data_IF_795665998201
#
_entry.id   IF_795665998201
#
_cell.length_a   1.000
_cell.length_b   1.000
_cell.length_c   1.000
_cell.angle_alpha   90.00
_cell.angle_beta   90.00
_cell.angle_gamma   90.00
#
_symmetry.space_group_name_H-M   'P 1'
#
loop_
_entity.id
_entity.type
_entity.pdbx_description
1 polymer ?
#
# COMPACT_ATOMS: atom_id res chain seq x y z
N UNK A 1 20.65 4.40 -15.39
CA UNK A 1 20.46 5.44 -13.84
C UNK A 1 19.85 4.95 -13.28
N UNK A 2 20.30 5.07 -11.78
CA UNK A 2 19.65 4.80 -10.43
C UNK A 2 18.40 5.46 -10.17
N UNK A 3 18.22 4.33 -8.96
CA UNK A 3 16.89 4.62 -8.42
C UNK A 3 16.54 4.63 -6.69
N UNK A 4 16.66 6.05 -5.82
CA UNK A 4 16.59 6.05 -4.48
C UNK A 4 15.28 5.73 -4.11
N UNK A 5 14.90 5.04 -3.83
CA UNK A 5 13.29 4.46 -2.74
C UNK A 5 13.36 4.54 -1.52
N UNK A 6 12.64 5.29 -0.33
CA UNK A 6 12.80 5.77 0.69
C UNK A 6 11.97 5.15 1.00
N UNK A 7 12.00 4.04 2.24
CA UNK A 7 11.13 2.87 2.33
C UNK A 7 11.64 3.04 4.19
N UNK A 8 11.93 3.15 4.54
CA UNK A 8 12.87 3.70 5.95
C UNK A 8 11.51 3.44 7.31
N UNK A 9 10.09 4.69 6.77
CA UNK A 9 9.19 5.35 7.44
C UNK A 9 8.43 3.44 7.88
N UNK A 10 7.67 3.96 9.48
CA UNK A 10 7.01 3.20 10.16
C UNK A 10 5.46 2.73 9.80
N UNK A 11 5.13 4.07 9.28
CA UNK A 11 3.73 4.09 8.57
C UNK A 11 2.87 3.88 9.61
N UNK A 12 2.92 4.53 10.48
CA UNK A 12 1.91 4.29 11.51
C UNK A 12 0.57 4.47 11.54
N UNK A 13 -0.19 5.28 10.28
CA UNK A 13 -1.64 5.54 10.00
C UNK A 13 -2.02 4.27 9.55
N UNK A 14 -1.35 3.40 9.18
CA UNK A 14 -1.35 2.12 8.75
C UNK A 14 -1.92 1.25 9.67
N UNK A 15 -1.72 1.14 11.09
CA UNK A 15 -1.73 0.49 11.50
C UNK A 15 -3.01 0.01 12.09
N UNK A 16 -3.38 -1.05 12.19
CA UNK A 16 -2.79 -2.41 12.83
C UNK A 16 -1.98 -3.21 11.72
N UNK A 17 -1.68 -2.73 10.68
CA UNK A 17 -1.33 -4.21 9.61
C UNK A 17 0.51 -3.77 9.56
N UNK A 18 0.55 -2.46 10.02
CA UNK A 18 2.37 -2.22 10.52
C UNK A 18 2.83 -2.09 11.64
N UNK A 19 2.39 -3.19 12.68
CA UNK A 19 2.93 -3.67 13.89
C UNK A 19 4.13 -4.51 13.19
N UNK A 20 3.90 -5.49 12.29
CA UNK A 20 4.44 -6.51 12.02
C UNK A 20 5.52 -6.18 11.10
N UNK A 21 5.24 -5.42 9.75
CA UNK A 21 5.70 -4.97 8.63
C UNK A 21 6.03 -3.66 8.16
N UNK A 22 6.37 -3.26 7.65
CA UNK A 22 6.99 -1.71 6.87
C UNK A 22 5.50 -1.48 6.24
N UNK A 23 5.01 -0.48 5.72
CA UNK A 23 4.06 0.52 5.21
C UNK A 23 4.47 -0.17 3.60
N UNK A 24 5.51 0.13 2.92
CA UNK A 24 5.88 -0.26 1.84
C UNK A 24 6.00 -1.72 1.39
N UNK A 25 5.69 -2.90 2.20
CA UNK A 25 5.46 -3.97 2.33
C UNK A 25 4.07 -4.77 2.47
N UNK A 26 2.92 -3.56 2.65
CA UNK A 26 1.82 -4.54 2.57
C UNK A 26 0.95 -5.05 1.31
N UNK A 27 0.31 -5.67 1.09
CA UNK A 27 0.58 -6.75 -0.15
C UNK A 27 -0.35 -5.84 -1.09
N UNK A 28 -1.07 -5.44 -2.08
CA UNK A 28 -1.42 -4.98 -3.28
C UNK A 28 -1.64 -6.49 -4.33
N UNK A 29 -2.88 -6.59 -4.50
CA UNK A 29 -2.59 -7.89 -5.69
C UNK A 29 -1.85 -8.55 -5.60
N UNK A 30 -1.65 -9.11 -4.42
CA UNK A 30 -0.71 -10.31 -3.77
C UNK A 30 0.70 -9.58 -3.71
N UNK A 31 1.08 -8.60 -4.26
CA UNK A 31 2.79 -8.48 -4.10
C UNK A 31 2.77 -6.78 -3.21
N UNK A 32 4.09 -6.94 -2.79
CA UNK A 32 3.94 -5.82 -1.64
C UNK A 32 4.19 -4.76 -2.57
N UNK A 33 3.56 -3.14 -2.35
CA UNK A 33 3.77 -2.10 -2.94
C UNK A 33 4.90 -1.84 -3.34
N UNK A 34 6.15 -2.12 -2.83
CA UNK A 34 7.60 -1.69 -2.86
C UNK A 34 7.87 -2.74 -4.22
N UNK A 35 6.84 -3.79 -4.41
CA UNK A 35 7.78 -5.05 -5.16
C UNK A 35 7.35 -4.12 -6.70
N UNK A 36 5.85 -3.72 -6.72
CA UNK A 36 5.43 -3.12 -7.66
C UNK A 36 6.33 -1.93 -8.31
N UNK A 37 6.32 -1.14 -7.44
CA UNK A 37 7.48 0.05 -7.70
C UNK A 37 8.64 -0.29 -8.34
N UNK A 38 9.28 -1.06 -8.34
CA UNK A 38 10.71 -1.59 -8.25
C UNK A 38 10.40 -2.25 -9.67
N UNK A 39 9.36 -3.29 -10.25
CA UNK A 39 9.13 -3.67 -11.34
C UNK A 39 8.68 -3.02 -12.31
N UNK A 40 8.09 -1.48 -11.95
CA UNK A 40 8.02 -0.32 -12.79
C UNK A 40 8.93 0.53 -13.31
N UNK A 41 9.74 0.61 -12.37
CA UNK A 41 11.26 0.94 -12.60
C UNK A 41 12.07 0.30 -13.43
N UNK A 42 12.02 -1.13 -13.30
CA UNK A 42 12.58 -1.81 -13.92
C UNK A 42 12.10 -1.74 -15.64
N UNK A 43 11.12 -1.58 -15.73
CA UNK A 43 10.56 -1.43 -17.31
C UNK A 43 10.66 -0.36 -17.51
N UNK A 44 10.99 0.82 -17.17
CA UNK A 44 11.36 2.10 -17.39
C UNK A 44 13.05 2.30 -17.55
N UNK A 45 13.46 1.22 -17.99
CA UNK A 45 15.00 1.01 -17.74
C UNK A 45 16.22 1.53 -16.69
N UNK A 46 15.50 1.21 -15.65
CA UNK A 46 16.50 1.52 -14.27
C UNK A 46 16.92 0.26 -13.81
N UNK A 47 18.02 -0.02 -14.00
CA UNK A 47 19.19 -1.27 -13.64
C UNK A 47 19.92 -1.28 -12.33
N UNK A 48 19.68 -0.20 -11.42
CA UNK A 48 20.10 -0.19 -10.23
C UNK A 48 19.30 0.76 -8.80
N UNK A 49 18.81 -0.10 -8.59
CA UNK A 49 18.18 0.66 -6.91
C UNK A 49 18.36 0.43 -5.50
N UNK A 50 18.48 1.66 -4.51
CA UNK A 50 18.63 2.08 -3.74
C UNK A 50 17.81 1.88 -2.67
N UNK A 51 17.61 0.85 -1.31
CA UNK A 51 16.65 1.05 -0.74
C UNK A 51 17.01 1.67 0.25
N UNK A 52 16.26 2.93 0.32
CA UNK A 52 16.74 3.57 2.51
C UNK A 52 15.76 2.74 2.83
N UNK A 53 16.17 1.70 3.87
CA UNK A 53 14.94 0.94 5.00
C UNK A 53 15.35 1.39 6.60
N UNK A 54 14.71 0.94 7.41
CA UNK A 54 14.44 1.46 8.46
C UNK A 54 13.76 0.72 9.52
N UNK A 55 12.48 0.84 9.64
CA UNK A 55 11.96 0.32 10.42
C UNK A 55 11.60 -1.10 9.99
N UNK A 56 11.84 -2.28 10.57
CA UNK A 56 11.37 -3.64 10.40
C UNK A 56 12.49 -3.92 8.76
N UNK A 57 13.51 -3.04 8.83
CA UNK A 57 14.06 -3.55 7.44
C UNK A 57 14.73 -5.18 7.16
N UNK A 58 14.15 -5.86 8.21
CA UNK A 58 14.82 -7.27 7.91
C UNK A 58 13.50 -7.92 7.40
N UNK A 59 11.98 -7.64 7.17
CA UNK A 59 11.52 -7.74 6.14
C UNK A 59 11.40 -7.72 5.46
N UNK A 60 12.16 -6.57 4.73
CA UNK A 60 12.23 -6.04 2.96
C UNK A 60 13.37 -6.98 2.51
N UNK A 61 14.68 -6.92 3.38
CA UNK A 61 15.84 -7.88 2.79
C UNK A 61 15.30 -9.36 2.62
N UNK A 62 14.46 -9.79 3.88
CA UNK A 62 14.38 -11.42 3.56
C UNK A 62 13.76 -11.73 2.21
N UNK A 63 12.55 -10.40 2.15
CA UNK A 63 11.85 -10.86 0.69
C UNK A 63 12.43 -10.61 -0.68
N UNK A 64 13.12 -9.41 -0.56
CA UNK A 64 14.07 -9.11 -1.85
C UNK A 64 15.02 -9.87 -2.47
N UNK A 65 16.23 -10.31 -1.22
CA UNK A 65 17.01 -11.37 -1.20
C UNK A 65 16.61 -12.07 -1.49
N UNK A 66 15.51 -12.95 -1.68
CA UNK A 66 15.13 -14.19 -2.03
C UNK A 66 14.73 -13.79 -3.61
N UNK A 67 14.21 -12.96 -4.16
CA UNK A 67 13.73 -12.71 -5.81
C UNK A 67 14.56 -12.12 -6.49
N UNK A 68 14.38 -12.77 -7.75
CA UNK A 68 15.53 -13.00 -8.91
C UNK A 68 14.20 -11.89 -9.63
N UNK A 69 14.83 -10.51 -9.41
CA UNK A 69 13.80 -9.02 -9.89
C UNK A 69 14.57 -8.79 -11.28
N UNK A 70 15.49 -9.53 -11.28
CA UNK A 70 16.59 -8.89 -12.60
C UNK A 70 17.20 -7.07 -12.80
N UNK A 71 17.26 -7.03 -11.69
CA UNK A 71 17.49 -5.59 -11.05
C UNK A 71 18.39 -5.40 -9.98
N UNK A 72 19.52 -5.12 -9.99
CA UNK A 72 20.27 -4.68 -8.70
C UNK A 72 19.50 -4.09 -7.18
N UNK A 73 19.60 -4.76 -6.49
CA UNK A 73 19.14 -3.74 -5.37
C UNK A 73 20.26 -4.13 -4.44
N UNK A 74 20.65 -2.51 -3.84
CA UNK A 74 21.10 -2.39 -2.57
C UNK A 74 20.32 -1.66 -1.58
N UNK A 75 21.10 -1.82 -0.03
CA UNK A 75 20.13 -1.38 0.94
C UNK A 75 21.30 -0.40 1.88
N UNK A 76 20.39 0.68 1.99
CA UNK A 76 20.82 1.68 2.80
C UNK A 76 19.89 1.83 4.22
N UNK A 77 20.82 1.77 5.72
CA UNK A 77 20.29 1.90 6.68
C UNK A 77 19.67 3.12 7.13
N UNK A 78 18.63 4.06 7.07
CA UNK A 78 18.74 5.44 7.88
C UNK A 78 18.11 4.90 9.66
N UNK A 79 19.41 4.76 10.11
CA UNK A 79 19.60 4.44 11.91
C UNK A 79 18.10 4.99 12.43
N UNK A 80 17.80 6.37 11.90
CA UNK A 80 17.16 7.29 13.05
C UNK A 80 15.89 7.94 11.89
N UNK A 81 14.54 7.78 11.75
CA UNK A 81 13.40 8.05 10.87
C UNK A 81 13.51 9.74 10.99
N UNK A 82 14.35 10.65 10.43
CA UNK A 82 15.02 11.98 10.76
C UNK A 82 14.20 12.94 10.12
N UNK A 83 12.83 12.09 9.02
CA UNK A 83 12.88 12.59 7.58
C UNK A 83 13.17 12.35 6.35
N UNK A 84 12.86 12.75 5.46
CA UNK A 84 12.60 12.28 3.71
C UNK A 84 14.52 13.03 3.09
N UNK A 85 14.54 14.06 3.22
CA UNK A 85 15.85 14.51 2.95
C UNK A 85 17.02 13.77 3.86
N UNK A 86 16.43 13.18 5.29
CA UNK A 86 17.61 12.89 6.12
C UNK A 86 18.13 11.05 5.44
N UNK A 87 16.78 11.04 4.86
CA UNK A 87 16.53 9.76 3.93
C UNK A 87 17.21 9.42 2.57
N UNK A 88 17.15 10.04 2.17
CA UNK A 88 18.48 10.33 0.88
C UNK A 88 19.70 10.93 1.06
N UNK A 89 19.87 11.64 2.11
CA UNK A 89 21.36 11.91 2.77
C UNK A 89 22.06 10.67 3.31
N UNK A 90 21.15 9.89 3.83
CA UNK A 90 22.28 8.08 3.69
C UNK A 90 22.77 7.49 2.79
N UNK A 91 21.92 7.85 1.32
CA UNK A 91 21.94 7.61 0.59
C UNK A 91 23.14 8.48 -0.43
N UNK A 92 23.67 8.92 0.16
CA UNK A 92 24.20 9.98 -0.65
C UNK A 92 25.63 9.31 -1.10
N UNK A 93 26.70 8.57 -0.71
CA UNK A 93 27.54 8.07 -1.41
C UNK A 93 27.34 7.40 -2.30
N UNK A 94 26.11 6.69 -2.70
CA UNK A 94 26.01 5.97 -4.03
C UNK A 94 25.58 7.14 -4.89
N UNK A 95 25.57 8.58 -4.60
CA UNK A 95 24.44 8.92 -5.91
C UNK A 95 25.53 9.89 -6.66
N UNK A 96 25.55 9.77 -7.92
CA UNK A 96 26.31 10.75 -8.63
C UNK A 96 25.65 10.92 -9.91
N UNK A 97 26.17 11.91 -10.92
CA UNK A 97 25.06 12.41 -12.15
C UNK A 97 23.70 12.66 -11.63
N UNK A 98 22.79 11.82 -12.45
CA UNK A 98 21.37 12.27 -12.47
C UNK A 98 21.03 11.08 -11.85
N UNK A 99 19.76 11.03 -10.57
CA UNK A 99 19.55 9.69 -10.32
C UNK A 99 17.76 10.23 -10.28
N UNK A 100 16.93 9.22 -9.54
CA UNK A 100 15.53 9.02 -9.35
C UNK A 100 15.70 9.05 -7.88
N UNK A 101 14.43 9.97 -7.20
CA UNK A 101 14.55 9.59 -5.91
C UNK A 101 12.43 9.70 -5.45
N UNK A 102 11.92 8.28 -5.41
CA UNK A 102 10.80 8.15 -5.34
C UNK A 102 10.48 7.31 -3.86
N UNK A 103 9.14 8.15 -2.98
CA UNK A 103 8.40 7.44 -1.84
C UNK A 103 8.05 5.93 -2.68
N UNK A 104 8.38 5.42 -1.37
CA UNK A 104 8.43 3.58 -1.56
C UNK A 104 7.09 3.30 -1.47
N UNK A 105 5.92 4.08 -0.80
CA UNK A 105 4.45 4.04 -0.61
C UNK A 105 3.65 4.05 -1.98
N UNK A 106 4.33 4.69 -3.15
CA UNK A 106 3.31 5.12 -4.26
C UNK A 106 3.77 4.19 -5.39
N UNK A 107 1.98 3.92 -6.17
CA UNK A 107 2.05 3.36 -7.45
C UNK A 107 1.64 4.28 -8.26
N UNK A 108 2.87 3.90 -9.57
CA UNK A 108 3.43 4.56 -10.57
C UNK A 108 3.51 4.07 -11.93
N UNK A 109 2.96 4.62 -13.43
CA UNK A 109 3.41 3.40 -14.10
C UNK A 109 4.21 3.76 -14.89
N UNK A 110 5.23 2.91 -15.05
CA UNK A 110 6.51 3.01 -15.88
C UNK A 110 6.54 4.28 -16.74
N UNK A 111 5.45 4.27 -17.61
CA UNK A 111 5.12 5.62 -18.45
C UNK A 111 5.57 6.73 -17.88
N UNK A 112 5.09 6.88 -16.92
CA UNK A 112 5.30 8.14 -15.95
C UNK A 112 6.74 8.33 -15.44
N UNK A 113 7.04 7.28 -15.41
CA UNK A 113 8.39 7.55 -14.60
C UNK A 113 9.16 7.77 -15.74
N UNK A 114 8.69 6.72 -16.75
CA UNK A 114 9.88 7.73 -18.59
C UNK A 114 9.73 8.94 -18.56
N UNK A 115 8.36 9.20 -18.55
CA UNK A 115 8.36 10.98 -18.58
C UNK A 115 8.71 11.97 -17.74
N UNK A 116 9.30 11.62 -16.21
CA UNK A 116 10.23 12.14 -15.91
C UNK A 116 11.68 12.23 -16.05
N UNK A 117 11.97 11.02 -16.80
CA UNK A 117 13.45 10.58 -17.13
C UNK A 117 13.71 11.45 -17.85
N UNK A 118 12.70 11.78 -18.86
CA UNK A 118 13.08 12.47 -20.60
C UNK A 118 13.65 13.58 -20.06
N UNK A 119 12.72 14.24 -19.76
CA UNK A 119 13.38 16.01 -19.25
C UNK A 119 14.88 16.10 -18.87
N UNK A 120 15.42 17.32 -18.95
CA UNK A 120 16.65 17.38 -18.74
C UNK A 120 16.91 18.39 -17.47
N UNK A 121 17.61 17.90 -16.90
CA UNK A 121 17.71 18.97 -15.58
C UNK A 121 17.05 17.98 -13.99
N UNK A 122 16.87 19.13 -13.14
CA UNK A 122 15.96 18.95 -11.82
C UNK A 122 14.54 18.92 -12.27
N UNK A 123 13.84 17.41 -12.12
CA UNK A 123 12.15 17.12 -12.45
C UNK A 123 11.18 16.94 -11.00
N UNK A 124 10.27 17.84 -10.69
CA UNK A 124 9.21 16.75 -9.89
C UNK A 124 8.11 16.28 -10.64
N UNK A 125 8.09 15.01 -10.60
CA UNK A 125 6.34 14.38 -10.67
C UNK A 125 5.42 15.35 -10.07
N UNK A 126 4.67 16.22 -10.72
CA UNK A 126 3.10 16.42 -10.07
C UNK A 126 1.90 15.65 -10.42
N UNK A 127 0.89 15.94 -9.93
CA UNK A 127 -0.01 15.18 -9.48
C UNK A 127 -1.27 15.65 -9.58
N UNK A 128 -2.48 15.70 -10.21
CA UNK A 128 -3.77 16.51 -9.58
C UNK A 128 -4.34 16.00 -9.16
N UNK A 129 -5.06 16.23 -7.41
CA UNK A 129 -6.15 15.73 -6.38
C UNK A 129 -7.09 16.74 -6.38
N UNK A 130 -8.32 15.63 -5.63
CA UNK A 130 -9.24 16.67 -5.53
C UNK A 130 -9.02 17.30 -4.07
N UNK A 131 -8.25 16.93 -3.38
CA UNK A 131 -8.53 17.26 -1.80
C UNK A 131 -7.00 17.18 -1.77
N UNK A 132 -6.04 18.77 -1.68
CA UNK A 132 -4.63 18.77 -1.36
C UNK A 132 -3.78 18.66 -0.15
N UNK A 133 -5.28 18.58 0.96
CA UNK A 133 -4.64 18.65 1.96
C UNK A 133 -3.86 17.31 2.93
N UNK A 134 -2.67 17.21 3.15
CA UNK A 134 -2.08 16.12 3.47
C UNK A 134 -0.85 16.31 2.51
N UNK A 135 -0.67 17.04 1.93
CA UNK A 135 0.29 16.76 0.80
C UNK A 135 1.16 17.74 0.47
N UNK A 136 2.52 17.87 0.33
CA UNK A 136 3.24 18.83 -0.54
C UNK A 136 2.52 19.58 -1.79
N UNK A 137 2.60 21.13 -2.05
CA UNK A 137 1.59 21.50 -3.16
C UNK A 137 2.86 22.48 -3.94
N UNK A 138 2.47 22.19 -5.02
CA UNK A 138 3.40 23.22 -6.11
C UNK A 138 2.82 24.35 -6.36
N UNK A 139 3.34 25.23 -6.50
CA UNK A 139 3.11 26.60 -7.68
C UNK A 139 4.22 25.98 -8.64
N UNK A 140 3.17 26.38 -9.61
CA UNK A 140 4.07 26.17 -11.05
C UNK A 140 3.56 27.35 -11.95
N UNK A 141 4.51 27.79 -12.84
CA UNK A 141 4.57 28.76 -14.07
C UNK A 141 5.04 28.37 -15.14
N UNK A 142 4.83 28.69 -15.98
CA UNK A 142 5.20 27.85 -17.65
C UNK A 142 6.01 26.87 -17.33
N UNK A 143 5.53 25.40 -16.89
CA UNK A 143 5.95 24.45 -16.20
C UNK A 143 7.22 24.15 -15.42
N UNK A 144 7.24 25.88 -15.10
CA UNK A 144 8.42 26.04 -14.08
C UNK A 144 7.91 25.71 -12.68
N UNK A 145 8.57 25.28 -11.32
CA UNK A 145 8.48 25.25 -10.13
C UNK A 145 8.89 26.27 -8.94
N UNK A 146 7.74 27.43 -8.98
CA UNK A 146 8.28 28.72 -8.18
C UNK A 146 8.15 28.27 -6.62
N UNK A 147 7.54 27.47 -6.15
CA UNK A 147 7.48 27.52 -4.96
C UNK A 147 6.70 25.87 -4.37
N UNK A 148 7.38 25.17 -3.68
CA UNK A 148 6.89 23.57 -2.91
C UNK A 148 6.74 24.15 -1.35
N UNK A 149 5.42 24.03 -1.18
CA UNK A 149 4.50 23.53 0.33
C UNK A 149 4.18 23.07 1.35
N UNK A 150 5.24 22.23 1.89
CA UNK A 150 4.34 21.53 2.88
C UNK A 150 3.45 21.27 3.71
N UNK A 151 2.50 20.01 3.20
CA UNK A 151 1.22 20.58 3.83
C UNK A 151 0.24 21.22 4.74
N UNK A 152 0.49 22.32 3.40
CA UNK A 152 -0.16 23.46 4.05
C UNK A 152 -1.59 23.90 4.49
N UNK A 153 -2.49 24.23 5.54
CA UNK A 153 -3.53 24.21 5.94
C UNK A 153 -4.59 25.09 5.19
N UNK A 154 -4.16 25.93 4.20
CA UNK A 154 -5.00 25.79 3.34
C UNK A 154 -4.09 26.06 1.89
N UNK A 155 -4.36 24.74 1.34
CA UNK A 155 -3.83 24.45 -0.09
C UNK A 155 -4.08 25.60 -1.06
N UNK A 156 -3.02 26.20 -1.94
CA UNK A 156 -3.32 27.18 -2.47
C UNK A 156 -3.10 26.83 -4.04
N UNK A 157 -2.93 25.10 -4.38
CA UNK A 157 -3.29 24.77 -5.41
C UNK A 157 -3.41 23.43 -5.09
N UNK A 158 -4.38 22.45 -6.41
CA UNK A 158 -4.72 21.35 -6.07
C UNK A 158 -3.67 20.13 -6.92
N UNK A 159 -2.26 20.71 -7.13
CA UNK A 159 -1.38 19.97 -8.02
C UNK A 159 -0.14 19.29 -6.48
N UNK A 160 -0.12 18.63 -6.12
CA UNK A 160 0.50 18.12 -5.36
C UNK A 160 2.36 17.56 -5.81
N UNK A 161 2.95 17.36 -5.13
CA UNK A 161 4.10 16.62 -4.99
C UNK A 161 3.60 14.96 -4.97
N UNK A 162 3.96 14.66 -6.27
CA UNK A 162 3.80 12.85 -6.08
C UNK A 162 5.43 12.27 -5.83
N UNK A 163 5.76 12.97 -4.62
CA UNK A 163 7.20 12.12 -4.01
C UNK A 163 8.01 11.44 -5.30
N UNK A 164 8.06 11.34 -6.35
CA UNK A 164 9.02 11.21 -7.74
C UNK A 164 9.46 12.17 -8.09
N UNK A 165 11.11 11.98 -7.88
CA UNK A 165 11.95 13.31 -8.44
C UNK A 165 13.34 12.87 -9.25
N UNK A 166 13.47 13.45 -10.06
CA UNK A 166 14.35 13.37 -10.89
C UNK A 166 15.47 14.57 -10.30
N UNK A 167 16.89 14.45 -10.13
CA UNK A 167 17.74 15.25 -9.42
C UNK A 167 18.91 14.98 -10.14
N UNK A 168 20.16 15.97 -9.70
CA UNK A 168 21.38 15.80 -10.55
C UNK A 168 22.30 15.78 -8.76
N UNK A 169 23.31 15.01 -8.78
CA UNK A 169 24.23 15.21 -7.63
C UNK A 169 24.18 17.07 -6.77
N UNK A 170 24.37 17.39 -7.74
CA UNK A 170 24.06 19.39 -6.69
C UNK A 170 22.69 19.65 -5.88
N UNK A 171 22.14 18.70 -5.98
CA UNK A 171 20.68 18.83 -5.02
C UNK A 171 21.75 18.03 -3.30
N UNK A 172 23.15 17.21 -3.67
CA UNK A 172 23.20 17.04 -2.52
C UNK A 172 23.81 17.80 -1.58
N UNK A 173 24.13 19.55 -1.87
CA UNK A 173 24.73 19.94 -1.29
C UNK A 173 23.73 20.69 -0.76
N UNK A 174 22.61 20.74 -1.10
CA UNK A 174 21.16 21.33 -0.32
C UNK A 174 20.77 20.76 0.74
N UNK A 175 20.80 19.28 0.81
CA UNK A 175 20.23 18.17 1.65
C UNK A 175 21.52 18.55 2.55
N UNK A 176 22.68 19.04 2.83
CA UNK A 176 23.12 19.05 4.42
C UNK A 176 23.28 20.15 4.37
N UNK A 177 22.47 21.38 4.00
CA UNK A 177 21.81 22.56 4.85
C UNK A 177 20.46 23.04 5.02
N UNK A 178 20.13 21.50 4.94
CA UNK A 178 18.37 21.42 4.79
C UNK A 178 18.05 21.52 6.31
N UNK A 179 17.18 23.23 6.56
CA UNK A 179 16.79 23.18 8.18
C UNK A 179 16.16 21.95 8.77
N UNK A 180 15.72 22.12 9.90
CA UNK A 180 14.76 21.10 10.59
C UNK A 180 13.36 21.97 10.85
N UNK A 181 12.34 21.04 10.12
CA UNK A 181 11.18 21.58 9.22
C UNK A 181 9.96 21.81 11.28
N UNK A 182 9.25 22.51 11.33
CA UNK A 182 8.32 22.81 12.45
C UNK A 182 7.97 21.38 12.37
N UNK A 183 7.67 20.54 11.98
CA UNK A 183 7.25 18.85 12.22
C UNK A 183 8.45 18.30 13.02
N UNK A 184 10.09 18.38 13.47
CA UNK A 184 10.81 17.96 13.58
C UNK A 184 11.32 17.04 12.82
N UNK A 185 10.99 17.20 11.51
CA UNK A 185 11.91 16.62 10.18
C UNK A 185 12.34 17.28 9.14
N UNK A 186 13.35 16.61 8.47
CA UNK A 186 14.33 16.89 7.43
C UNK A 186 13.52 16.78 6.24
N UNK A 187 12.80 17.85 5.61
CA UNK A 187 11.95 17.25 4.52
C UNK A 187 12.87 17.58 3.21
N UNK A 188 12.57 16.63 2.04
CA UNK A 188 12.76 16.75 0.59
C UNK A 188 12.53 17.96 0.28
N UNK A 189 10.80 18.54 0.55
CA UNK A 189 10.27 19.68 -0.22
C UNK A 189 10.85 20.96 0.68
N UNK A 190 11.37 21.07 1.66
CA UNK A 190 12.44 22.07 2.40
C UNK A 190 14.03 21.99 1.34
N UNK A 191 14.66 21.09 1.41
CA UNK A 191 15.83 21.16 0.72
C UNK A 191 15.03 21.70 -1.16
N UNK A 192 14.55 21.18 -1.57
CA UNK A 192 14.23 21.78 -3.08
C UNK A 192 14.07 23.46 -2.75
N UNK A 193 13.11 23.70 -1.93
CA UNK A 193 12.96 24.79 -1.88
C UNK A 193 13.79 25.85 -1.67
N UNK A 194 14.79 25.38 -0.87
CA UNK A 194 16.36 26.07 -1.00
C UNK A 194 16.81 26.32 -1.85
N UNK A 195 16.81 25.25 -3.12
CA UNK A 195 17.37 24.63 -4.47
C UNK A 195 16.90 26.29 -4.78
N UNK A 196 15.23 26.29 -5.11
CA UNK A 196 14.81 27.31 -5.71
C UNK A 196 15.31 28.36 -5.95
N UNK A 197 15.33 28.96 -4.55
CA UNK A 197 15.43 29.93 -3.41
C UNK A 197 17.32 30.32 -3.65
N UNK A 198 17.99 29.67 -4.46
CA UNK A 198 19.52 29.75 -4.57
C UNK A 198 19.27 29.62 -6.13
N UNK A 199 18.41 29.92 -7.09
CA UNK A 199 18.40 29.84 -8.66
C UNK A 199 18.20 28.29 -9.26
N UNK A 200 18.06 27.28 -8.60
CA UNK A 200 18.14 25.97 -9.21
C UNK A 200 16.68 25.78 -10.14
N UNK A 201 16.88 25.89 -11.01
CA UNK A 201 15.19 25.76 -11.77
C UNK A 201 14.78 24.28 -11.24
N UNK A 202 13.82 24.06 -11.32
CA UNK A 202 12.89 22.81 -11.13
C UNK A 202 11.95 22.35 -11.76
N UNK A 203 11.56 21.60 -12.82
CA UNK A 203 10.29 21.55 -13.75
C UNK A 203 9.12 20.66 -13.47
N UNK A 204 8.55 21.38 -13.95
CA UNK A 204 7.23 20.29 -12.97
C UNK A 204 6.53 19.41 -14.41
N UNK A 205 6.55 17.83 -13.77
CA UNK A 205 5.91 16.63 -14.80
C UNK A 205 4.47 15.94 -14.40
N UNK A 206 3.41 16.87 -15.08
CA UNK A 206 2.23 16.06 -15.07
C UNK A 206 1.98 14.93 -14.94
N UNK A 207 1.76 13.71 -14.22
CA UNK A 207 1.63 12.09 -13.93
C UNK A 207 0.11 11.88 -14.47
N UNK A 208 0.25 11.32 -15.15
CA UNK A 208 -1.34 10.44 -15.79
C UNK A 208 -1.94 9.03 -14.25
N UNK A 209 -1.22 8.75 -14.06
CA UNK A 209 -1.11 7.12 -13.08
C UNK A 209 -0.41 7.60 -12.14
N UNK A 210 -1.22 7.97 -10.51
CA UNK A 210 -0.45 7.98 -9.30
C UNK A 210 -1.44 7.70 -8.65
N UNK A 211 -0.85 7.24 -7.42
CA UNK A 211 -1.97 6.89 -6.09
C UNK A 211 -0.91 6.55 -4.83
N UNK A 212 -0.92 6.90 -3.58
CA UNK A 212 -0.26 7.11 -2.48
C UNK A 212 -1.18 6.42 -1.20
N UNK A 213 -0.86 5.04 -1.00
CA UNK A 213 -1.56 4.40 0.22
C UNK A 213 -1.37 4.73 1.23
N UNK A 214 -1.59 5.88 1.64
CA UNK A 214 -1.91 6.90 3.14
C UNK A 214 -2.26 5.99 4.52
N UNK A 215 -3.79 5.42 4.05
CA UNK A 215 -4.80 4.86 4.96
C UNK A 215 -4.90 3.43 4.73
N UNK A 216 -4.74 2.30 5.39
CA UNK A 216 -5.38 1.03 5.69
C UNK A 216 -7.09 0.76 4.50
N UNK A 217 -7.65 1.57 4.51
CA UNK A 217 -8.64 1.61 3.31
C UNK A 217 -7.84 1.77 1.86
N UNK A 218 -6.93 2.75 1.79
CA UNK A 218 -6.20 3.36 0.67
C UNK A 218 -6.18 1.35 -0.19
N UNK A 219 -5.68 1.00 0.15
CA UNK A 219 -5.02 -0.69 0.22
C UNK A 219 -6.25 -1.52 -1.22
N UNK A 220 -7.72 -0.70 -0.69
CA UNK A 220 -8.99 -1.33 -1.38
C UNK A 220 -8.89 -1.07 -2.74
N UNK A 221 -8.85 0.46 -2.64
CA UNK A 221 -8.39 0.94 -3.63
C UNK A 221 -7.25 0.70 -4.35
N UNK A 222 -6.01 0.70 -4.24
CA UNK A 222 -4.82 0.21 -4.81
C UNK A 222 -5.11 -1.16 -5.45
N UNK A 223 -5.60 -1.81 -4.91
CA UNK A 223 -6.06 -3.52 -5.07
C UNK A 223 -6.63 -3.63 -5.93
N UNK A 224 -8.26 -2.68 -6.37
CA UNK A 224 -9.19 -2.43 -7.48
C UNK A 224 -8.13 -1.97 -8.59
N UNK A 225 -7.45 -0.65 -7.86
CA UNK A 225 -6.26 -0.54 -9.62
C UNK A 225 -5.19 -1.46 -10.33
N UNK A 226 -5.20 -1.71 -9.45
CA UNK A 226 -4.13 -3.35 -9.97
C UNK A 226 -4.43 -4.45 -10.52
N UNK A 227 -5.66 -4.99 -10.06
CA UNK A 227 -6.79 -6.13 -10.46
C UNK A 227 -7.60 -5.65 -11.51
N UNK A 228 -7.73 -4.63 -12.06
CA UNK A 228 -8.84 -4.02 -13.77
C UNK A 228 -7.38 -4.70 -14.68
N UNK A 229 -5.86 -4.47 -14.06
CA UNK A 229 -4.94 -4.50 -15.29
C UNK A 229 -4.35 -6.47 -15.51
N UNK A 230 -5.31 -6.74 -14.35
CA UNK A 230 -5.05 -8.61 -14.90
C UNK A 230 -5.29 -9.18 -15.84
N UNK A 231 -4.52 -10.38 -16.10
CA UNK A 231 -4.98 -10.82 -17.36
C UNK A 231 -4.89 -12.75 -16.46
N UNK A 232 -5.98 -13.61 -17.21
CA UNK A 232 -6.68 -14.70 -17.05
C UNK A 232 -5.02 -15.87 -16.67
N UNK A 233 -4.94 -16.00 -15.66
CA UNK A 233 -3.71 -17.29 -15.52
C UNK A 233 -4.40 -18.68 -14.09
N UNK A 234 -4.29 -19.50 -14.86
CA UNK A 234 -5.25 -20.64 -13.79
C UNK A 234 -3.92 -21.48 -14.21
N UNK A 235 -3.07 -21.51 -12.82
CA UNK A 235 -2.37 -22.75 -12.38
C UNK A 235 -2.57 -23.94 -11.94
N UNK A 236 -3.95 -23.89 -11.24
CA UNK A 236 -4.51 -24.50 -9.58
C UNK A 236 -5.24 -25.36 -10.43
N UNK A 237 -5.57 -26.53 -9.78
CA UNK A 237 -6.61 -27.10 -10.26
C UNK A 237 -8.10 -26.75 -9.30
N UNK A 238 -9.36 -27.01 -10.49
CA UNK A 238 -10.64 -26.33 -10.45
C UNK A 238 -11.34 -27.54 -10.43
N UNK A 239 -11.99 -28.35 -9.76
CA UNK A 239 -13.03 -29.09 -9.73
C UNK A 239 -13.74 -29.25 -10.94
N UNK A 240 -14.85 -30.12 -11.18
CA UNK A 240 -15.85 -29.83 -11.72
C UNK A 240 -16.94 -29.49 -11.13
N UNK A 241 -18.08 -28.85 -11.77
CA UNK A 241 -19.08 -27.86 -10.92
C UNK A 241 -18.70 -26.20 -10.32
N UNK A 242 -17.11 -25.99 -10.54
CA UNK A 242 -16.82 -24.84 -10.06
C UNK A 242 -17.08 -23.96 -11.44
N UNK A 243 -17.26 -22.59 -10.70
CA UNK A 243 -17.72 -21.22 -12.18
C UNK A 243 -16.67 -20.32 -11.87
N UNK A 244 -15.66 -20.41 -12.88
CA UNK A 244 -14.77 -19.10 -12.70
C UNK A 244 -14.83 -18.25 -13.74
N UNK A 245 -15.34 -17.23 -13.72
CA UNK A 245 -15.53 -15.79 -14.90
C UNK A 245 -14.60 -14.51 -14.74
N UNK A 246 -14.45 -14.23 -15.85
CA UNK A 246 -13.67 -13.11 -16.46
C UNK A 246 -11.80 -13.25 -16.01
N UNK A 247 -11.25 -12.05 -15.32
CA UNK A 247 -9.98 -12.30 -15.15
C UNK A 247 -9.71 -12.45 -13.80
N UNK A 248 -8.98 -14.14 -13.59
CA UNK A 248 -8.83 -14.36 -12.42
C UNK A 248 -7.38 -15.39 -12.41
N UNK A 249 -6.80 -15.28 -11.34
CA UNK A 249 -5.15 -16.07 -11.52
C UNK A 249 -5.65 -16.59 -10.17
N UNK A 250 -5.32 -17.92 -10.44
CA UNK A 250 -5.23 -19.43 -9.26
C UNK A 250 -3.69 -19.69 -9.15
N UNK A 251 -3.39 -19.34 -8.09
CA UNK A 251 -1.48 -19.88 -7.81
C UNK A 251 -1.58 -21.18 -7.81
N UNK A 252 -0.20 -22.05 -8.10
CA UNK A 252 0.19 -23.47 -8.16
C UNK A 252 0.35 -23.83 -6.59
N UNK A 253 -0.60 -25.17 -6.83
CA UNK A 253 -0.95 -25.70 -5.35
C UNK A 253 -2.58 -25.40 -4.94
N UNK A 254 -3.08 -24.42 -5.47
CA UNK A 254 -4.18 -24.21 -4.98
C UNK A 254 -5.22 -25.01 -5.54
N UNK A 255 -6.37 -25.52 -4.87
CA UNK A 255 -7.75 -26.55 -5.35
C UNK A 255 -9.30 -25.35 -5.68
N UNK A 256 -9.79 -25.22 -6.06
CA UNK A 256 -10.95 -24.59 -6.27
C UNK A 256 -12.11 -25.98 -6.43
N UNK A 257 -12.60 -26.24 -5.03
CA UNK A 257 -13.60 -27.46 -5.28
C UNK A 257 -15.01 -26.54 -5.53
N UNK A 258 -15.51 -27.89 -5.79
CA UNK A 258 -16.93 -27.73 -6.57
C UNK A 258 -18.21 -26.96 -5.89
N UNK A 259 -19.14 -26.26 -6.77
CA UNK A 259 -20.03 -25.47 -6.62
C UNK A 259 -19.44 -24.02 -6.14
N UNK A 260 -17.97 -24.16 -6.04
CA UNK A 260 -17.59 -22.30 -5.95
C UNK A 260 -17.81 -21.54 -7.12
N UNK A 261 -18.17 -20.08 -6.75
CA UNK A 261 -18.46 -19.40 -7.99
C UNK A 261 -17.47 -18.26 -7.54
N UNK A 262 -16.69 -17.86 -8.77
CA UNK A 262 -15.56 -16.95 -8.82
C UNK A 262 -15.64 -15.95 -9.58
N UNK A 263 -15.96 -14.42 -9.09
CA UNK A 263 -15.90 -13.51 -10.41
C UNK A 263 -15.11 -12.43 -10.41
N UNK A 264 -13.95 -12.78 -11.24
CA UNK A 264 -13.03 -11.64 -11.62
C UNK A 264 -13.42 -9.64 -11.58
N UNK A 265 -12.42 -9.25 -11.65
CA UNK A 265 -10.94 -9.57 -11.47
C UNK A 265 -10.58 -9.98 -9.86
N UNK A 266 -10.09 -11.04 -9.68
CA UNK A 266 -9.62 -11.37 -8.34
C UNK A 266 -8.30 -12.37 -8.53
N UNK A 267 -7.69 -12.32 -7.55
CA UNK A 267 -6.10 -12.97 -7.47
C UNK A 267 -6.28 -13.98 -6.17
N UNK A 268 -6.11 -15.32 -6.72
CA UNK A 268 -5.41 -16.46 -5.17
C UNK A 268 -4.50 -16.89 -5.73
N UNK A 269 -3.67 -16.69 -4.33
CA UNK A 269 -1.98 -17.17 -4.66
C UNK A 269 -1.90 -18.34 -4.58
N UNK A 270 -0.84 -19.60 -3.88
CA UNK A 270 -0.68 -20.52 -3.72
C UNK A 270 -0.85 -21.62 -2.63
N UNK A 271 -1.07 -22.81 -3.18
CA UNK A 271 -1.49 -23.97 -1.88
C UNK A 271 -2.66 -23.55 -0.88
N UNK A 272 -3.62 -23.18 -1.57
CA UNK A 272 -4.80 -22.10 -1.30
C UNK A 272 -6.38 -23.58 -1.25
N UNK A 273 -6.90 -23.50 -0.25
CA UNK A 273 -7.80 -24.26 -0.72
C UNK A 273 -9.29 -23.58 -0.46
N UNK A 274 -10.56 -23.21 -1.93
CA UNK A 274 -11.31 -22.61 -1.63
C UNK A 274 -12.44 -23.20 -1.92
N UNK A 275 -13.81 -23.55 -1.33
CA UNK A 275 -15.08 -24.21 -1.00
C UNK A 275 -15.27 -25.18 -0.34
N UNK A 276 -16.03 -26.16 -0.58
CA UNK A 276 -16.77 -25.73 -1.46
C UNK A 276 -18.16 -24.59 -1.66
N UNK A 277 -18.55 -24.60 -2.58
CA UNK A 277 -20.14 -23.91 -2.30
C UNK A 277 -19.76 -21.93 -2.13
N UNK A 278 -18.05 -21.77 -2.42
CA UNK A 278 -18.01 -20.69 -1.96
C UNK A 278 -18.48 -19.60 -3.13
N UNK A 279 -18.70 -18.31 -2.81
CA UNK A 279 -18.80 -16.65 -3.43
C UNK A 279 -17.67 -16.11 -3.48
N UNK A 280 -16.80 -15.70 -4.36
CA UNK A 280 -15.45 -14.74 -4.17
C UNK A 280 -15.92 -13.95 -5.48
N UNK A 281 -15.72 -12.46 -5.44
CA UNK A 281 -16.32 -11.17 -6.06
C UNK A 281 -15.31 -10.72 -6.60
N UNK A 282 -15.62 -9.52 -7.26
CA UNK A 282 -14.57 -8.55 -8.29
C UNK A 282 -13.97 -8.00 -6.65
N UNK A 283 -12.41 -7.85 -7.29
CA UNK A 283 -11.28 -6.88 -6.36
C UNK A 283 -10.95 -7.87 -5.00
N UNK A 284 -11.25 -9.00 -5.19
CA UNK A 284 -10.45 -9.81 -3.79
C UNK A 284 -8.82 -10.44 -4.22
N UNK A 285 -8.32 -10.22 -3.14
CA UNK A 285 -6.93 -10.58 -3.15
C UNK A 285 -7.29 -11.97 -2.29
N UNK A 286 -6.74 -12.56 -2.37
CA UNK A 286 -6.35 -14.25 -1.18
C UNK A 286 -4.73 -14.32 -1.71
N UNK A 287 -4.00 -14.13 -0.32
CA UNK A 287 -2.70 -14.54 -0.16
C UNK A 287 -2.21 -16.31 0.10
N UNK A 288 -1.17 -16.20 -0.07
CA UNK A 288 -0.61 -18.19 -0.08
C UNK A 288 -1.51 -18.90 1.22
N UNK A 289 -1.44 -20.09 1.36
CA UNK A 289 -1.78 -21.02 2.14
C UNK A 289 -2.75 -20.59 3.21
N UNK A 290 -4.09 -19.97 1.97
CA UNK A 290 -5.72 -19.67 2.98
C UNK A 290 -6.44 -20.85 2.71
N UNK A 291 -7.55 -21.05 3.79
CA UNK A 291 -8.70 -22.22 3.43
C UNK A 291 -9.61 -21.43 3.50
N UNK A 292 -10.19 -20.79 2.30
CA UNK A 292 -11.83 -20.36 1.92
C UNK A 292 -13.37 -21.22 1.92
N UNK A 293 -13.03 -21.73 3.11
CA UNK A 293 -14.14 -22.96 3.50
C UNK A 293 -15.48 -22.62 2.65
N UNK A 294 -16.45 -24.00 3.16
CA UNK A 294 -17.66 -24.10 2.56
C UNK A 294 -18.59 -22.55 2.89
N UNK A 295 -19.67 -22.32 2.02
CA UNK A 295 -20.58 -21.48 2.17
C UNK A 295 -19.75 -20.53 2.62
N UNK A 296 -18.65 -19.42 1.91
CA UNK A 296 -18.08 -18.58 2.26
C UNK A 296 -18.44 -17.24 1.38
N UNK A 297 -18.97 -16.07 1.89
CA UNK A 297 -18.41 -15.23 0.47
C UNK A 297 -18.06 -14.25 0.86
N UNK A 298 -16.62 -13.86 -0.13
CA UNK A 298 -15.70 -12.69 0.04
C UNK A 298 -15.81 -11.52 -1.33
N UNK A 299 -16.34 -10.43 -0.86
CA UNK A 299 -16.29 -9.40 -1.92
C UNK A 299 -15.27 -8.06 -1.74
N UNK A 300 -14.42 -7.69 -2.43
CA UNK A 300 -13.60 -6.53 -2.93
C UNK A 300 -13.04 -6.17 -1.79
N UNK A 301 -12.10 -7.36 -1.09
CA UNK A 301 -11.26 -7.46 0.44
C UNK A 301 -9.51 -7.90 -0.02
N UNK A 302 -8.97 -7.81 0.83
CA UNK A 302 -7.57 -8.36 1.31
C UNK A 302 -7.58 -9.33 1.71
N UNK A 303 -7.32 -10.75 1.35
CA UNK A 303 -6.98 -11.71 2.47
C UNK A 303 -5.29 -12.35 2.43
N UNK A 304 -4.63 -12.26 3.81
CA UNK A 304 -2.90 -11.99 3.59
C UNK A 304 -2.89 -13.35 3.81
N UNK A 305 -1.43 -13.79 3.71
CA UNK A 305 -1.35 -15.51 3.63
C UNK A 305 -1.71 -15.94 4.90
N UNK A 306 -1.38 -17.49 4.91
CA UNK A 306 -1.85 -18.13 6.04
C UNK A 306 -2.81 -17.71 7.06
N UNK A 307 -4.19 -17.29 6.27
CA UNK A 307 -5.01 -16.90 7.10
C UNK A 307 -6.61 -18.07 6.13
N UNK A 308 -7.24 -18.32 7.81
CA UNK A 308 -8.50 -19.23 7.33
C UNK A 308 -9.77 -18.65 7.60
N UNK A 309 -10.80 -18.62 6.75
CA UNK A 309 -12.66 -18.02 6.73
C UNK A 309 -12.85 -19.54 6.36
N UNK A 310 -13.30 -20.31 7.34
CA UNK A 310 -13.72 -21.63 6.87
C UNK A 310 -14.88 -21.77 6.77
N UNK A 311 -15.79 -21.30 7.19
CA UNK A 311 -17.48 -21.85 7.68
C UNK A 311 -18.18 -20.95 7.34
N UNK A 312 -19.62 -20.60 6.35
CA UNK A 312 -20.60 -19.58 6.59
C UNK A 312 -20.16 -18.29 6.86
N UNK A 313 -18.52 -17.47 6.69
CA UNK A 313 -18.69 -16.25 7.02
C UNK A 313 -18.59 -15.17 5.63
N UNK A 314 -18.92 -14.09 5.80
CA UNK A 314 -18.92 -13.18 4.94
C UNK A 314 -17.94 -12.09 5.43
N UNK A 315 -16.84 -11.67 4.45
CA UNK A 315 -16.03 -10.67 4.28
C UNK A 315 -16.05 -9.76 3.35
N UNK A 316 -16.70 -8.25 3.56
CA UNK A 316 -16.78 -7.23 2.72
C UNK A 316 -15.83 -5.92 2.84
N UNK A 317 -15.61 -5.65 1.55
CA UNK A 317 -14.68 -3.99 1.41
C UNK A 317 -13.77 -4.20 3.02
N UNK A 318 -12.80 -5.26 3.30
CA UNK A 318 -11.85 -5.58 4.32
C UNK A 318 -10.48 -5.95 4.48
N UNK A 319 -9.58 -5.17 4.83
CA UNK A 319 -8.62 -5.79 4.61
C UNK A 319 -8.17 -6.98 6.04
N UNK A 320 -7.57 -7.91 5.75
CA UNK A 320 -7.51 -8.97 6.70
C UNK A 320 -5.81 -9.33 6.81
N UNK A 321 -5.14 -9.73 8.15
CA UNK A 321 -3.84 -9.77 8.43
C UNK A 321 -3.43 -10.96 7.86
N UNK A 322 -2.24 -11.58 8.24
CA UNK A 322 -1.82 -12.50 8.07
C UNK A 322 -2.23 -13.70 9.52
N UNK A 323 -2.25 -14.93 8.99
CA UNK A 323 -2.40 -16.32 10.52
C UNK A 323 -3.69 -16.05 11.11
N UNK A 324 -4.52 -15.21 10.33
CA UNK A 324 -5.73 -15.13 11.21
C UNK A 324 -7.42 -16.25 11.13
N UNK A 325 -7.67 -16.56 11.85
CA UNK A 325 -8.77 -17.85 11.93
C UNK A 325 -10.30 -17.71 12.43
N UNK A 326 -10.92 -17.17 11.42
CA UNK A 326 -12.43 -16.96 11.66
C UNK A 326 -13.20 -18.43 12.14
N UNK A 327 -13.89 -18.07 13.12
CA UNK A 327 -14.51 -18.99 13.53
C UNK A 327 -16.20 -19.12 12.79
N UNK A 328 -16.58 -20.21 12.73
CA UNK A 328 -18.00 -20.55 12.08
C UNK A 328 -19.08 -19.32 12.21
N UNK A 329 -19.20 -18.87 10.65
CA UNK A 329 -20.52 -17.27 11.24
C UNK A 329 -20.26 -16.01 11.18
N UNK A 330 -18.74 -16.12 11.73
CA UNK A 330 -18.18 -14.89 11.80
C UNK A 330 -18.91 -13.57 10.14
N UNK A 331 -19.30 -12.85 10.73
CA UNK A 331 -19.84 -11.69 10.21
C UNK A 331 -19.46 -10.46 10.24
N UNK A 332 -18.73 -9.92 8.62
CA UNK A 332 -18.00 -8.52 8.88
C UNK A 332 -18.73 -7.66 8.04
N UNK A 333 -19.74 -6.81 9.01
CA UNK A 333 -20.17 -5.56 8.31
C UNK A 333 -19.75 -4.63 7.32
N UNK A 334 -20.24 -4.15 5.99
CA UNK A 334 -19.39 -3.30 5.05
C UNK A 334 -20.28 -1.96 5.01
N UNK A 335 -21.73 -2.32 5.23
CA UNK A 335 -22.60 -1.10 5.13
C UNK A 335 -23.52 -0.09 6.17
N UNK A 336 -22.94 0.95 6.58
CA UNK A 336 -23.78 1.51 7.41
C UNK A 336 -25.25 1.61 7.37
N UNK A 337 -26.55 1.35 8.46
CA UNK A 337 -27.66 1.16 8.13
C UNK A 337 -28.74 2.88 7.45
N UNK A 338 -27.45 3.58 8.07
CA UNK A 338 -27.85 4.93 7.37
C UNK A 338 -27.45 5.29 6.37
N UNK A 339 -26.78 4.61 5.65
CA UNK A 339 -25.86 4.50 4.61
C UNK A 339 -24.56 5.51 4.00
N UNK A 340 -24.78 6.21 5.09
CA UNK A 340 -23.58 7.26 5.19
C UNK A 340 -22.28 6.96 5.25
N UNK A 341 -21.05 7.43 4.71
CA UNK A 341 -19.95 7.34 4.92
C UNK A 341 -19.29 7.14 5.84
N UNK A 342 -18.68 6.09 5.96
CA UNK A 342 -17.75 5.29 6.87
C UNK A 342 -16.73 5.82 7.49
N UNK A 343 -16.84 6.21 9.04
CA UNK A 343 -15.13 6.11 9.15
C UNK A 343 -14.64 5.47 10.47
N UNK A 344 -13.16 5.09 10.27
CA UNK A 344 -12.59 4.50 11.50
C UNK A 344 -11.38 5.31 12.04
N UNK A 345 -11.02 4.34 13.03
CA UNK A 345 -9.97 5.08 14.25
C UNK A 345 -8.70 5.24 14.04
N UNK A 346 -7.91 6.20 13.82
CA UNK A 346 -6.36 6.12 13.11
C UNK A 346 -5.99 6.65 14.39
N UNK A 347 -4.92 6.54 14.93
CA UNK A 347 -3.89 7.22 15.84
C UNK A 347 -5.04 7.89 16.92
N UNK A 348 -6.22 7.37 17.25
CA UNK A 348 -7.28 7.65 18.04
C UNK A 348 -8.44 8.61 17.60
N UNK A 349 -7.96 9.19 16.60
CA UNK A 349 -8.90 9.89 15.56
C UNK A 349 -10.09 9.15 14.96
N UNK A 350 -10.66 9.49 14.82
CA UNK A 350 -12.12 8.95 14.01
C UNK A 350 -11.82 9.84 12.72
N UNK A 351 -11.34 9.31 11.37
CA UNK A 351 -10.98 9.75 10.05
C UNK A 351 -12.26 9.15 9.19
N UNK A 352 -12.85 10.20 8.27
CA UNK A 352 -13.68 9.24 7.46
C UNK A 352 -12.87 8.22 6.36
N UNK A 353 -12.85 7.41 6.24
CA UNK A 353 -12.73 6.65 5.08
C UNK A 353 -12.81 7.28 3.74
N UNK A 354 -13.80 8.02 3.21
CA UNK A 354 -13.97 8.80 2.08
C UNK A 354 -15.38 7.38 1.44
N UNK A 355 -15.37 6.37 1.70
CA UNK A 355 -16.18 5.19 1.49
C UNK A 355 -17.15 5.13 2.22
N UNK A 356 -18.51 4.87 1.19
CA UNK A 356 -19.84 4.15 1.60
C UNK A 356 -19.95 2.72 1.85
N UNK A 357 -19.22 2.01 1.62
CA UNK A 357 -18.55 0.34 2.16
C UNK A 357 -17.18 0.62 2.21
N UNK A 358 -17.01 0.12 3.46
CA UNK A 358 -16.04 -0.46 4.56
C UNK A 358 -16.19 -1.51 5.47
N UNK A 359 -15.53 -2.30 5.63
CA UNK A 359 -15.48 -3.54 6.65
C UNK A 359 -14.65 -3.22 7.75
N UNK A 360 -14.02 -4.15 7.69
CA UNK A 360 -12.91 -4.02 8.72
C UNK A 360 -11.18 -4.02 8.33
N UNK A 361 -10.56 -3.60 9.16
CA UNK A 361 -8.99 -3.58 9.28
C UNK A 361 -8.48 -4.66 10.48
N UNK A 362 -8.16 -5.78 9.93
CA UNK A 362 -7.51 -6.95 11.24
C UNK A 362 -6.17 -6.90 10.66
N UNK A 363 -5.42 -6.76 12.17
CA UNK A 363 -4.35 -7.28 12.25
C UNK A 363 -3.99 -8.77 12.06
N UNK A 364 -2.60 -9.03 12.12
CA UNK A 364 -2.06 -10.64 12.29
C UNK A 364 -2.52 -11.19 13.44
N UNK A 365 -2.44 -12.45 13.33
CA UNK A 365 -2.42 -13.16 14.21
C UNK A 365 -4.37 -13.56 15.00
N UNK A 366 -5.27 -12.96 14.53
CA UNK A 366 -6.78 -12.73 14.97
C UNK A 366 -7.50 -13.70 14.86
N UNK A 367 -7.75 -14.39 16.15
CA UNK A 367 -8.87 -15.42 16.14
C UNK A 367 -10.06 -15.17 16.48
N UNK A 368 -10.81 -15.44 15.93
CA UNK A 368 -12.59 -15.06 16.22
C UNK A 368 -13.64 -16.43 16.69
N UNK A 369 -14.29 -16.82 17.97
CA UNK A 369 -14.73 -17.55 17.68
C UNK A 369 -15.84 -17.57 16.68
N UNK A 370 -16.90 -18.44 17.30
CA UNK A 370 -18.34 -18.81 16.32
C UNK A 370 -19.25 -17.73 16.25
N UNK A 371 -19.73 -17.21 15.13
CA UNK A 371 -21.51 -16.56 15.25
C UNK A 371 -20.62 -14.65 15.44
N UNK A 372 -19.00 -14.77 15.71
CA UNK A 372 -18.80 -13.08 15.66
C UNK A 372 -19.03 -11.93 14.63
N UNK A 373 -19.99 -10.39 15.21
CA UNK A 373 -20.01 -10.10 14.41
C UNK A 373 -19.26 -8.84 14.53
N UNK A 374 -19.04 -8.41 13.24
CA UNK A 374 -16.98 -7.32 13.60
C UNK A 374 -18.49 -5.55 12.46
N UNK A 375 -18.29 -4.63 13.33
CA UNK A 375 -19.14 -3.80 12.96
C UNK A 375 -18.30 -3.28 11.64
N UNK A 376 -19.27 -2.11 10.75
CA UNK A 376 -18.23 -1.13 9.84
C UNK A 376 -17.65 -0.28 10.41
N UNK A 377 -15.86 -0.33 9.82
CA UNK A 377 -14.88 0.94 10.16
C UNK A 377 -14.56 -0.14 11.38
N UNK A 378 -14.37 -1.13 11.58
CA UNK A 378 -13.51 -1.73 12.65
C UNK A 378 -12.12 -2.06 12.62
N UNK A 379 -11.26 -1.32 13.80
CA UNK A 379 -9.84 -1.83 13.78
C UNK A 379 -9.80 -2.42 14.39
N UNK A 380 -9.25 -4.14 14.34
CA UNK A 380 -8.62 -4.92 14.93
C UNK A 380 -7.03 -5.09 15.61
N UNK A 381 -6.33 -4.81 16.08
CA UNK A 381 -5.08 -5.18 16.96
C UNK A 381 -4.78 -6.46 16.16
N UNK A 382 -3.07 -6.89 16.27
CA UNK A 382 -2.80 -8.13 16.12
C UNK A 382 -3.05 -8.91 17.48
N UNK A 383 -3.31 -10.22 17.69
CA UNK A 383 -2.67 -11.28 18.74
C UNK A 383 -4.17 -11.32 19.13
N UNK A 384 -5.39 -10.73 18.88
CA UNK A 384 -6.88 -10.58 19.64
C UNK A 384 -7.25 -12.11 19.13
N UNK A 385 -7.79 -12.25 20.35
CA UNK A 385 -8.93 -13.13 20.27
C UNK A 385 -10.28 -12.76 20.83
N UNK A 386 -10.85 -13.22 20.06
CA UNK A 386 -12.91 -12.86 19.69
C UNK A 386 -13.47 -14.18 20.63
N UNK A 387 -14.17 -13.85 21.68
CA UNK A 387 -15.12 -15.39 22.29
C UNK A 387 -16.46 -15.35 20.97
N UNK A 388 -16.99 -16.24 21.36
CA UNK A 388 -18.15 -16.94 20.51
C UNK A 388 -19.82 -15.66 20.63
N UNK A 389 -19.96 -15.69 19.66
CA UNK A 389 -21.39 -14.78 19.52
C UNK A 389 -20.89 -13.26 20.23
N UNK A 390 -19.38 -12.71 20.16
CA UNK A 390 -19.28 -11.19 20.51
C UNK A 390 -19.64 -9.81 19.54
N UNK A 391 -19.67 -8.74 19.80
CA UNK A 391 -20.09 -7.50 18.75
C UNK A 391 -18.78 -7.22 19.38
N UNK A 392 -17.65 -6.97 17.78
CA UNK A 392 -16.86 -5.93 17.41
C UNK A 392 -17.13 -4.87 16.45
N UNK A 393 -16.87 -3.72 17.73
CA UNK A 393 -16.97 -2.29 17.03
C UNK A 393 -15.84 -1.39 17.39
N UNK A 394 -15.55 -0.19 16.55
CA UNK A 394 -14.46 0.60 16.55
C UNK A 394 -12.95 0.29 16.95
N UNK A 395 -12.01 0.54 17.81
CA UNK A 395 -10.88 0.43 18.25
C UNK A 395 -10.49 -0.67 18.88
N UNK A 396 -10.06 -1.71 18.87
CA UNK A 396 -9.64 -2.86 19.57
C UNK A 396 -8.00 -2.72 19.70
N UNK A 397 -7.46 -2.60 20.75
CA UNK A 397 -6.39 -2.72 20.96
C UNK A 397 -5.10 -4.15 20.74
N UNK A 398 -4.30 -4.21 20.14
CA UNK A 398 -3.52 -5.85 20.08
C UNK A 398 -3.40 -6.25 21.64
N UNK A 399 -3.15 -7.58 21.22
CA UNK A 399 -3.06 -8.85 22.29
C UNK A 399 -4.83 -8.58 23.57
N UNK A 400 -5.28 -8.23 23.05
CA UNK A 400 -6.91 -7.81 23.67
C UNK A 400 -7.73 -9.16 23.39
N UNK A 401 -8.26 -9.56 24.48
CA UNK A 401 -9.54 -10.61 24.67
C UNK A 401 -10.86 -9.90 24.45
N UNK A 402 -11.59 -10.17 23.72
CA UNK A 402 -13.42 -9.52 23.49
C UNK A 402 -14.24 -10.58 24.38
N UNK A 403 -14.58 -10.83 24.56
CA UNK A 403 -16.10 -11.37 25.68
C UNK A 403 -17.18 -11.35 25.35
#
# INVERSE_FOLDING_TARGET
MKAVILAAGEGTRMRPLTYTRPKVMLPVANKPILEHLILELKKAGIDEVILVVGYREEVIRNYFDELELGITVRYVSQRKQLGTADALRSASHFLDGEFLVLNGDNLVSCEDIKRVIEHSGMVIGAYRVENPSGYGVLLVEDGRIKRIIEKPENPPTNMINSGIYKFTSEILDYIEKTPLSKRGEYEITDTVQLAINSGIEFKAVELKTWMDVGYPWNLLEANEFMLKKLQRDIRGEVEEGAHIKGNVIIGEGTVVRSGSYIVGPVIIGKNCVVGPNCFIRPHTSIGNNCHIGACVEIKNSIIMSNTNVPHLNYVGDSVIGENCNFGAGTKIANLRLDGKTISATVRGKKISTGRRKFGAVIGDNVKTGINVSINVGTMIGNDVFVAPSAKVDGYVKPYSRIF
#
